data_IF_341738142068
#
_entry.id   IF_341738142068
#
_cell.length_a   1.000
_cell.length_b   1.000
_cell.length_c   1.000
_cell.angle_alpha   90.00
_cell.angle_beta   90.00
_cell.angle_gamma   90.00
#
_symmetry.space_group_name_H-M   'P 1'
#
loop_
_entity.id
_entity.type
_entity.pdbx_description
1 polymer ?
#
# COMPACT_ATOMS: atom_id res chain seq x y z
N UNK A 1 -32.63 -14.54 -22.69
CA UNK A 1 -33.25 -13.14 -21.66
C UNK A 1 -31.51 -12.76 -21.51
N UNK A 2 -31.01 -12.11 -22.66
CA UNK A 2 -29.49 -11.75 -22.30
C UNK A 2 -29.46 -10.36 -21.38
N UNK A 3 -28.47 -10.26 -20.38
CA UNK A 3 -28.04 -9.42 -19.92
C UNK A 3 -26.20 -8.74 -19.65
N UNK A 4 -25.93 -8.59 -21.03
CA UNK A 4 -24.61 -8.07 -21.82
C UNK A 4 -24.38 -6.94 -20.91
N UNK A 5 -23.88 -6.72 -19.44
CA UNK A 5 -23.42 -5.45 -19.29
C UNK A 5 -22.42 -4.84 -19.71
N UNK A 6 -22.24 -3.81 -21.07
CA UNK A 6 -21.42 -3.38 -21.85
C UNK A 6 -20.60 -2.64 -20.72
N UNK A 7 -19.34 -2.65 -20.09
CA UNK A 7 -18.32 -1.82 -19.63
C UNK A 7 -18.17 -0.73 -20.22
N UNK A 8 -18.65 0.51 -20.35
CA UNK A 8 -18.60 1.69 -20.55
C UNK A 8 -17.01 2.31 -20.78
N UNK A 9 -15.87 1.98 -21.83
CA UNK A 9 -14.68 2.48 -21.88
C UNK A 9 -15.18 4.13 -21.47
N UNK A 10 -15.10 4.92 -20.60
CA UNK A 10 -14.56 5.99 -20.34
C UNK A 10 -13.46 6.72 -20.97
N UNK A 11 -13.73 7.05 -21.96
CA UNK A 11 -12.61 7.95 -22.89
C UNK A 11 -12.47 9.14 -22.56
N UNK A 12 -11.73 9.46 -21.82
CA UNK A 12 -12.00 11.08 -20.88
C UNK A 12 -11.16 11.79 -21.73
N UNK A 13 -11.97 12.14 -22.84
CA UNK A 13 -10.99 13.39 -23.17
C UNK A 13 -10.64 14.64 -21.86
N UNK A 14 -9.34 14.45 -22.28
CA UNK A 14 -8.28 15.57 -21.68
C UNK A 14 -8.83 16.91 -22.17
N UNK A 15 -9.61 17.51 -21.31
CA UNK A 15 -10.05 19.02 -21.38
C UNK A 15 -8.72 19.97 -21.38
N UNK A 16 -8.60 20.80 -22.17
CA UNK A 16 -7.50 21.82 -22.46
C UNK A 16 -7.22 22.52 -21.52
N UNK A 17 -7.84 22.35 -20.08
CA UNK A 17 -7.98 23.45 -18.89
C UNK A 17 -6.87 22.88 -17.98
N UNK A 18 -6.77 21.43 -18.11
CA UNK A 18 -5.74 21.34 -16.87
C UNK A 18 -4.77 21.34 -16.89
N UNK A 19 -4.19 22.21 -17.88
CA UNK A 19 -2.75 22.99 -17.70
C UNK A 19 -3.03 24.18 -17.25
N UNK A 20 -4.07 24.65 -16.54
CA UNK A 20 -3.42 25.81 -15.82
C UNK A 20 -3.92 25.56 -14.24
N UNK A 21 -3.61 24.25 -14.01
CA UNK A 21 -3.23 24.32 -12.12
C UNK A 21 -1.65 24.26 -12.18
N UNK A 22 -0.73 24.96 -11.47
CA UNK A 22 0.19 24.93 -11.04
C UNK A 22 0.71 23.32 -10.56
N UNK A 23 1.73 22.70 -11.03
CA UNK A 23 2.62 21.88 -11.68
C UNK A 23 2.33 21.20 -9.69
N UNK A 24 3.15 21.48 -8.84
CA UNK A 24 2.81 21.03 -7.87
C UNK A 24 1.69 20.24 -7.28
N UNK A 25 0.33 20.92 -7.85
CA UNK A 25 -0.99 20.84 -7.54
C UNK A 25 -1.23 18.75 -8.59
N UNK A 26 -0.74 19.06 -10.20
CA UNK A 26 -1.05 17.59 -10.69
C UNK A 26 -0.21 16.75 -10.52
N UNK A 27 0.79 16.79 -10.14
CA UNK A 27 1.74 15.71 -10.04
C UNK A 27 0.97 14.83 -9.10
N UNK A 28 0.90 14.93 -7.09
CA UNK A 28 0.31 13.97 -6.39
C UNK A 28 -1.09 13.49 -7.18
N UNK A 29 -1.96 14.19 -7.76
CA UNK A 29 -3.59 13.85 -8.15
C UNK A 29 -2.89 12.37 -9.71
N UNK A 30 -2.16 12.85 -10.52
CA UNK A 30 -1.91 11.98 -11.54
C UNK A 30 -0.79 10.79 -11.02
N UNK A 31 -0.31 10.63 -10.28
CA UNK A 31 0.18 9.60 -9.22
C UNK A 31 -0.36 8.85 -8.53
N UNK A 32 -1.66 9.64 -8.25
CA UNK A 32 -2.80 8.95 -7.65
C UNK A 32 -3.40 7.64 -8.45
N UNK A 33 -3.87 8.64 -9.36
CA UNK A 33 -4.64 7.90 -10.93
C UNK A 33 -4.07 6.47 -11.10
N UNK A 34 -3.00 7.03 -11.28
CA UNK A 34 -1.56 5.76 -12.36
C UNK A 34 -1.54 4.92 -11.15
N UNK A 35 -1.46 5.08 -10.01
CA UNK A 35 -1.35 4.00 -8.67
C UNK A 35 -2.53 2.83 -8.83
N UNK A 36 -3.70 4.18 -8.82
CA UNK A 36 -5.09 3.05 -8.46
C UNK A 36 -5.44 2.13 -9.74
N UNK A 37 -5.00 2.45 -11.02
CA UNK A 37 -5.13 2.05 -12.14
C UNK A 37 -4.37 0.85 -12.15
N UNK A 38 -2.71 0.71 -11.74
CA UNK A 38 -2.27 -0.29 -12.14
C UNK A 38 -2.49 -1.21 -10.57
N UNK A 39 -2.49 -0.83 -9.55
CA UNK A 39 -3.06 -2.01 -8.47
C UNK A 39 -4.56 -2.53 -8.83
N UNK A 40 -5.37 -1.58 -9.67
CA UNK A 40 -6.72 -2.09 -10.34
C UNK A 40 -6.23 -3.54 -11.53
N UNK A 41 -5.01 -3.32 -12.66
CA UNK A 41 -4.94 -4.30 -13.09
C UNK A 41 -4.21 -5.18 -12.55
N UNK A 42 -3.23 -5.15 -11.20
CA UNK A 42 -2.85 -6.44 -10.67
C UNK A 42 -4.15 -7.15 -10.10
N UNK A 43 -4.71 -6.52 -9.75
CA UNK A 43 -5.97 -6.76 -8.80
C UNK A 43 -6.72 -8.08 -9.59
N UNK A 44 -6.98 -7.81 -11.00
CA UNK A 44 -7.47 -8.31 -11.92
C UNK A 44 -6.79 -9.52 -11.91
N UNK A 45 -5.77 -9.51 -12.76
CA UNK A 45 -4.93 -10.45 -13.12
C UNK A 45 -5.17 -11.21 -11.85
N UNK A 46 -4.95 -11.14 -10.22
CA UNK A 46 -4.79 -11.77 -9.31
C UNK A 46 -5.95 -12.45 -9.04
N UNK A 47 -7.20 -12.00 -9.41
CA UNK A 47 -8.56 -12.36 -9.98
C UNK A 47 -9.01 -13.54 -10.76
N UNK A 48 -7.90 -13.34 -11.93
CA UNK A 48 -8.08 -14.69 -13.20
C UNK A 48 -7.30 -15.47 -12.38
N UNK A 49 -6.57 -15.45 -11.79
CA UNK A 49 -5.71 -17.13 -10.67
C UNK A 49 -6.50 -17.65 -10.16
N UNK A 50 -7.05 -17.33 -9.40
CA UNK A 50 -8.20 -17.87 -8.52
C UNK A 50 -8.91 -19.31 -9.28
N UNK A 51 -8.32 -20.17 -8.11
CA UNK A 51 -8.80 -21.78 -9.10
C UNK A 51 -10.17 -21.56 -8.45
N UNK A 52 -10.86 -20.80 -7.06
CA UNK A 52 -12.08 -20.66 -6.88
C UNK A 52 -12.53 -18.98 -6.42
N UNK A 53 -13.42 -18.64 -6.81
CA UNK A 53 -14.27 -17.45 -6.67
C UNK A 53 -15.37 -17.65 -5.77
N UNK A 54 -15.32 -16.57 -4.45
CA UNK A 54 -16.24 -16.23 -3.22
C UNK A 54 -17.25 -15.39 -3.58
N UNK A 55 -18.49 -15.93 -3.85
CA UNK A 55 -19.41 -14.78 -3.59
C UNK A 55 -19.58 -13.67 -2.46
N UNK A 56 -18.62 -13.38 -1.58
CA UNK A 56 -18.56 -12.86 -0.36
C UNK A 56 -18.98 -11.18 -0.70
N UNK A 57 -18.38 -10.47 -2.03
CA UNK A 57 -18.52 -9.35 -2.54
C UNK A 57 -17.31 -8.56 -2.31
N UNK A 58 -17.71 -7.44 -1.96
CA UNK A 58 -16.68 -6.41 -1.73
C UNK A 58 -16.42 -6.19 -0.22
N UNK A 59 -17.15 -6.87 0.83
CA UNK A 59 -17.15 -6.81 2.00
C UNK A 59 -15.89 -7.56 2.31
N UNK A 60 -14.80 -6.92 3.30
CA UNK A 60 -14.10 -7.98 3.54
C UNK A 60 -14.30 -9.11 4.53
N UNK A 61 -13.08 -9.71 4.84
CA UNK A 61 -13.45 -11.42 5.51
C UNK A 61 -13.94 -10.89 7.08
N UNK A 62 -12.95 -9.73 7.46
CA UNK A 62 -13.16 -9.24 8.85
C UNK A 62 -14.47 -9.53 9.15
N UNK A 63 -15.31 -8.69 8.14
CA UNK A 63 -17.11 -8.55 8.59
C UNK A 63 -17.81 -9.48 8.53
N UNK A 64 -17.50 -10.78 7.36
CA UNK A 64 -18.21 -12.21 7.46
C UNK A 64 -17.43 -12.99 8.54
N UNK A 65 -16.51 -12.95 9.45
CA UNK A 65 -15.87 -13.55 10.62
C UNK A 65 -17.40 -12.99 11.53
N UNK A 66 -17.46 -11.90 11.60
CA UNK A 66 -18.65 -11.25 12.62
C UNK A 66 -19.72 -11.64 12.80
N UNK A 67 -20.28 -11.66 11.38
CA UNK A 67 -21.50 -12.21 10.63
C UNK A 67 -21.69 -13.48 11.56
N UNK A 68 -20.31 -14.90 11.22
CA UNK A 68 -20.33 -15.79 11.73
C UNK A 68 -20.55 -15.99 13.46
N UNK A 69 -19.81 -15.21 13.94
CA UNK A 69 -19.26 -15.12 15.42
C UNK A 69 -21.03 -14.87 16.28
N UNK A 70 -21.46 -14.09 15.81
CA UNK A 70 -22.67 -13.57 16.34
C UNK A 70 -24.08 -14.67 16.01
N UNK A 71 -24.20 -15.68 16.06
CA UNK A 71 -24.97 -16.72 16.22
C UNK A 71 -24.56 -17.86 17.38
N UNK A 72 -22.64 -18.12 17.07
CA UNK A 72 -22.88 -19.03 17.70
C UNK A 72 -21.71 -18.77 18.73
N UNK A 73 -21.79 -17.62 19.70
CA UNK A 73 -21.60 -16.97 20.71
C UNK A 73 -19.45 -17.42 21.12
N UNK A 74 -18.78 -17.43 20.64
CA UNK A 74 -18.00 -17.21 20.31
C UNK A 74 -16.48 -16.98 18.87
N UNK A 75 -15.17 -17.74 18.97
CA UNK A 75 -14.53 -17.07 17.83
C UNK A 75 -14.72 -18.18 16.44
N UNK A 76 -15.49 -17.70 15.58
CA UNK A 76 -15.56 -18.81 14.33
C UNK A 76 -14.32 -19.28 13.85
N UNK A 77 -14.42 -20.37 14.02
CA UNK A 77 -13.35 -21.73 13.38
C UNK A 77 -13.26 -20.54 11.48
N UNK A 78 -12.08 -21.07 10.92
CA UNK A 78 -11.68 -20.62 9.70
C UNK A 78 -12.65 -21.44 8.55
N UNK A 79 -13.30 -22.66 9.01
CA UNK A 79 -13.65 -23.44 8.36
C UNK A 79 -15.13 -23.61 8.45
N UNK A 80 -15.76 -22.05 9.45
CA UNK A 80 -16.83 -21.69 9.04
C UNK A 80 -16.92 -20.63 8.55
N UNK A 81 -15.84 -20.21 8.51
CA UNK A 81 -15.91 -18.87 7.45
C UNK A 81 -15.67 -19.22 6.00
N UNK A 82 -15.04 -20.63 6.01
CA UNK A 82 -14.99 -20.79 4.34
C UNK A 82 -16.52 -21.67 4.00
N UNK A 83 -16.86 -21.75 4.74
CA UNK A 83 -18.42 -22.69 4.43
C UNK A 83 -19.04 -21.19 4.12
N UNK A 84 -19.49 -20.38 5.14
CA UNK A 84 -19.87 -19.04 4.99
C UNK A 84 -19.90 -18.24 3.46
N UNK A 85 -18.42 -18.22 3.20
CA UNK A 85 -18.03 -17.08 2.32
C UNK A 85 -18.19 -18.10 0.50
N UNK A 86 -18.06 -19.31 0.83
CA UNK A 86 -18.16 -20.36 -0.28
C UNK A 86 -19.69 -21.11 -0.78
N UNK A 87 -20.40 -20.30 -0.13
CA UNK A 87 -22.08 -21.25 -0.77
C UNK A 87 -22.60 -20.03 -1.47
N UNK A 88 -23.35 -20.38 -2.36
CA UNK A 88 -24.44 -19.63 -3.08
C UNK A 88 -25.11 -18.77 -1.92
N UNK A 89 -25.32 -17.40 -2.54
CA UNK A 89 -26.76 -16.68 -1.96
C UNK A 89 -27.98 -17.07 -1.83
N UNK A 90 -28.27 -17.74 -2.66
CA UNK A 90 -29.17 -18.70 -2.52
C UNK A 90 -29.64 -19.72 -1.29
N UNK A 91 -28.87 -19.98 -0.77
CA UNK A 91 -28.38 -20.90 -0.17
C UNK A 91 -28.75 -22.62 -0.95
N UNK A 92 -28.83 -22.86 -2.59
CA UNK A 92 -28.78 -24.22 -2.94
C UNK A 92 -27.01 -24.34 -3.78
N UNK A 93 -26.35 -24.68 -2.10
CA UNK A 93 -25.59 -25.98 -2.25
C UNK A 93 -23.61 -24.69 -2.52
N UNK A 94 -23.08 -25.17 -3.01
CA UNK A 94 -21.39 -24.97 -2.65
C UNK A 94 -20.97 -23.95 -4.61
N UNK A 95 -20.61 -23.20 -4.00
CA UNK A 95 -20.27 -22.10 -5.42
C UNK A 95 -19.42 -22.93 -6.70
N UNK A 96 -18.61 -24.01 -6.01
CA UNK A 96 -18.05 -24.96 -7.05
C UNK A 96 -17.97 -26.26 -6.37
N UNK A 97 -17.33 -27.35 -7.22
CA UNK A 97 -16.82 -28.69 -6.60
C UNK A 97 -15.82 -28.63 -6.63
N UNK A 98 -15.26 -27.98 -6.42
CA UNK A 98 -13.94 -28.08 -5.94
C UNK A 98 -13.90 -26.96 -4.84
N UNK A 99 -14.89 -25.96 -4.44
CA UNK A 99 -14.81 -25.74 -3.14
C UNK A 99 -15.26 -26.73 -1.74
N UNK A 100 -16.08 -27.44 -2.49
CA UNK A 100 -16.08 -28.55 -1.96
C UNK A 100 -16.23 -29.36 -1.70
N UNK A 101 -14.75 -30.01 -2.06
CA UNK A 101 -13.76 -30.98 -1.84
C UNK A 101 -12.43 -30.14 -1.16
N UNK A 102 -12.35 -28.76 -1.32
CA UNK A 102 -11.66 -28.07 0.10
C UNK A 102 -12.15 -28.07 1.41
N UNK A 103 -13.59 -27.84 1.09
CA UNK A 103 -14.16 -28.24 2.50
C UNK A 103 -13.97 -29.31 3.41
N UNK A 104 -14.15 -30.50 2.72
CA UNK A 104 -14.16 -31.86 3.15
C UNK A 104 -12.70 -32.31 3.69
N UNK A 105 -11.63 -31.64 2.70
CA UNK A 105 -10.30 -31.95 3.15
C UNK A 105 -9.82 -30.67 4.28
N UNK A 106 -10.74 -29.67 4.89
CA UNK A 106 -10.14 -29.14 5.70
C UNK A 106 -10.75 -29.77 7.29
N UNK A 107 -12.23 -30.29 6.80
CA UNK A 107 -12.81 -30.96 8.29
C UNK A 107 -12.16 -32.62 8.37
N UNK A 108 -11.30 -33.13 7.06
CA UNK A 108 -10.73 -34.26 7.20
C UNK A 108 -9.54 -34.13 8.44
N UNK A 109 -8.46 -32.87 7.43
CA UNK A 109 -7.93 -32.66 8.56
C UNK A 109 -7.61 -32.14 10.16
N UNK A 110 -9.11 -31.23 10.10
CA UNK A 110 -9.66 -30.99 11.64
C UNK A 110 -9.74 -32.25 12.50
N UNK A 111 -9.93 -33.33 11.83
CA UNK A 111 -10.71 -34.59 12.49
C UNK A 111 -9.48 -35.59 12.80
N UNK A 112 -8.59 -35.72 11.88
CA UNK A 112 -7.21 -36.34 11.94
C UNK A 112 -6.68 -35.83 12.79
N UNK A 113 -6.26 -34.40 12.92
CA UNK A 113 -5.43 -33.47 13.85
C UNK A 113 -5.52 -34.08 15.31
N UNK A 114 -7.02 -33.78 15.31
CA UNK A 114 -7.66 -34.18 17.13
C UNK A 114 -7.47 -34.94 17.89
N UNK A 115 -6.76 -36.23 16.54
CA UNK A 115 -6.48 -37.50 17.43
C UNK A 115 -5.03 -37.71 17.66
N UNK A 116 -3.97 -36.90 16.99
CA UNK A 116 -2.55 -37.22 16.59
C UNK A 116 -1.38 -36.24 17.86
N UNK A 117 -2.10 -35.19 17.81
CA UNK A 117 -0.85 -34.11 19.12
C UNK A 117 -1.77 -33.05 18.92
N UNK A 118 -2.71 -32.40 19.05
CA UNK A 118 -3.15 -31.27 19.92
C UNK A 118 -3.74 -30.19 18.49
N UNK A 119 -4.93 -29.88 18.52
CA UNK A 119 -6.04 -28.73 17.28
C UNK A 119 -4.86 -27.67 16.87
N UNK A 120 -4.78 -28.01 15.52
CA UNK A 120 -4.15 -27.58 14.50
C UNK A 120 -4.79 -25.72 14.44
N UNK A 121 -3.85 -25.07 14.32
CA UNK A 121 -4.31 -23.65 14.75
C UNK A 121 -5.00 -23.74 13.39
N UNK A 122 -6.27 -22.73 13.49
CA UNK A 122 -7.02 -22.90 11.39
C UNK A 122 -6.09 -22.36 10.43
N UNK A 123 -4.95 -21.29 10.98
CA UNK A 123 -4.09 -21.10 9.57
C UNK A 123 -3.23 -22.22 8.67
N UNK A 124 -3.12 -23.63 9.34
CA UNK A 124 -2.20 -24.41 8.99
C UNK A 124 -2.65 -25.20 8.36
N UNK A 125 -4.41 -25.68 8.83
CA UNK A 125 -5.43 -26.10 7.80
C UNK A 125 -5.89 -25.29 6.48
N UNK A 126 -5.71 -24.16 6.43
CA UNK A 126 -5.75 -23.38 5.25
C UNK A 126 -4.58 -23.34 4.19
N UNK A 127 -3.26 -22.91 5.46
CA UNK A 127 -2.38 -23.47 3.61
C UNK A 127 -2.09 -24.98 3.28
N UNK A 128 -2.47 -25.81 3.98
CA UNK A 128 -2.60 -27.14 3.36
C UNK A 128 -3.23 -27.27 2.39
N UNK A 129 -4.93 -26.87 2.67
CA UNK A 129 -6.10 -27.08 1.62
C UNK A 129 -5.73 -26.35 0.62
N UNK A 130 -5.68 -24.80 0.95
CA UNK A 130 -5.37 -23.70 -0.23
C UNK A 130 -4.12 -23.78 -1.13
N UNK A 131 -2.90 -24.29 -0.39
CA UNK A 131 -1.68 -23.98 -0.28
C UNK A 131 -1.44 -22.61 0.35
N UNK A 132 -0.13 -22.39 0.44
CA UNK A 132 0.57 -21.11 0.88
C UNK A 132 -0.44 -20.03 0.14
N UNK A 133 -0.81 -19.20 0.95
CA UNK A 133 -1.01 -18.02 0.54
C UNK A 133 -0.06 -16.48 -0.22
N UNK A 134 -0.30 -17.23 -1.40
CA UNK A 134 0.31 -16.03 -2.47
C UNK A 134 0.11 -14.85 -2.45
N UNK A 135 -0.51 -13.93 -1.27
CA UNK A 135 -1.45 -13.26 -1.35
C UNK A 135 -0.65 -11.88 -1.29
N UNK A 136 0.68 -11.60 -0.95
CA UNK A 136 1.57 -10.69 -1.79
C UNK A 136 1.89 -11.29 -3.01
N UNK A 137 2.19 -11.03 -4.15
CA UNK A 137 2.59 -11.20 -5.31
C UNK A 137 4.06 -11.46 -5.03
N UNK A 138 4.87 -12.85 -5.37
CA UNK A 138 5.99 -12.63 -5.37
C UNK A 138 6.17 -11.16 -6.29
N UNK A 139 6.41 -10.12 -5.11
CA UNK A 139 6.53 -9.23 -5.52
C UNK A 139 8.48 -9.34 -6.49
N UNK A 140 7.59 -9.14 -7.91
CA UNK A 140 8.48 -9.39 -9.22
C UNK A 140 10.00 -9.36 -8.38
N UNK A 141 11.00 -10.60 -8.41
CA UNK A 141 12.40 -10.15 -7.83
C UNK A 141 12.97 -8.51 -7.74
N UNK A 142 12.88 -8.58 -9.24
CA UNK A 142 13.45 -7.84 -9.47
C UNK A 142 12.71 -6.06 -9.22
N UNK A 143 11.13 -5.93 -9.09
CA UNK A 143 10.75 -4.44 -8.75
C UNK A 143 11.08 -4.57 -7.04
N UNK A 144 11.31 -5.57 -6.34
CA UNK A 144 11.66 -5.61 -5.06
C UNK A 144 13.01 -4.97 -5.11
N UNK A 145 14.05 -5.45 -6.20
CA UNK A 145 15.61 -4.23 -6.01
C UNK A 145 15.45 -3.25 -6.52
N UNK A 146 14.81 -3.18 -7.56
CA UNK A 146 14.47 -1.57 -7.66
C UNK A 146 13.64 -0.62 -7.07
N UNK A 147 12.60 -0.91 -6.01
CA UNK A 147 12.21 -0.51 -5.24
C UNK A 147 13.74 -0.15 -4.00
N UNK A 148 14.58 -1.32 -3.73
CA UNK A 148 15.21 -1.02 -2.80
C UNK A 148 16.40 -0.11 -2.99
N UNK A 149 17.34 -0.17 -4.32
CA UNK A 149 18.20 0.60 -4.58
C UNK A 149 17.27 2.14 -5.06
N UNK A 150 15.74 2.39 -5.21
CA UNK A 150 15.29 3.88 -5.46
C UNK A 150 15.35 3.96 -3.91
N UNK A 151 15.02 3.48 -2.71
CA UNK A 151 15.09 4.10 -1.53
C UNK A 151 16.39 4.24 -0.92
N UNK A 152 17.75 3.24 -2.01
CA UNK A 152 19.03 4.16 -1.12
C UNK A 152 19.23 5.14 -2.16
N UNK A 153 18.42 5.67 -3.12
CA UNK A 153 19.04 6.41 -3.82
C UNK A 153 18.54 7.95 -2.89
N UNK A 154 16.82 7.78 -2.37
CA UNK A 154 16.27 9.06 -1.80
C UNK A 154 17.10 9.29 -0.50
N UNK A 155 17.49 8.50 -0.14
CA UNK A 155 18.36 8.60 1.14
C UNK A 155 19.83 9.27 1.47
N UNK A 156 20.07 8.96 0.07
CA UNK A 156 21.55 9.71 -0.40
C UNK A 156 20.92 11.70 -0.83
N UNK A 157 19.72 11.44 -1.70
CA UNK A 157 19.66 13.13 -1.81
C UNK A 157 19.16 13.74 -0.99
N UNK A 158 18.44 12.69 0.25
CA UNK A 158 18.19 13.66 1.45
C UNK A 158 19.55 14.20 2.29
N UNK A 159 20.62 12.98 2.29
CA UNK A 159 22.29 13.71 2.94
C UNK A 159 23.03 14.85 2.15
N UNK A 160 22.64 14.30 0.61
CA UNK A 160 23.05 16.02 -0.13
C UNK A 160 21.96 16.97 0.33
N UNK A 161 20.69 17.08 0.49
CA UNK A 161 19.84 18.04 0.34
C UNK A 161 20.45 18.63 1.97
N UNK A 162 20.43 17.86 3.13
CA UNK A 162 20.98 18.24 4.33
C UNK A 162 22.47 19.05 4.46
N UNK A 163 23.53 18.41 3.87
CA UNK A 163 24.43 18.58 3.15
C UNK A 163 24.80 20.30 3.00
N UNK A 164 24.02 20.77 1.57
CA UNK A 164 23.65 21.69 0.97
C UNK A 164 23.04 22.86 2.12
N UNK A 165 21.94 22.71 3.05
CA UNK A 165 21.56 23.64 3.71
C UNK A 165 22.04 24.47 4.72
N UNK A 166 23.73 23.14 4.97
CA UNK A 166 24.37 23.41 6.54
C UNK A 166 25.56 24.42 5.96
N UNK A 167 26.32 23.91 4.75
CA UNK A 167 26.76 25.18 3.71
C UNK A 167 26.01 26.32 3.51
N UNK A 168 24.90 26.55 3.11
CA UNK A 168 24.39 27.52 3.35
C UNK A 168 24.11 28.26 4.45
N UNK A 169 23.83 27.66 5.64
CA UNK A 169 24.31 28.46 7.03
C UNK A 169 25.27 28.71 7.31
N UNK A 170 26.35 28.08 7.03
CA UNK A 170 27.64 28.44 6.98
C UNK A 170 27.85 29.60 6.29
N UNK A 171 27.57 29.71 5.04
CA UNK A 171 27.72 31.01 3.79
C UNK A 171 26.81 32.01 4.50
N UNK A 172 25.96 32.19 4.98
CA UNK A 172 24.82 33.04 5.53
C UNK A 172 25.89 33.80 7.12
N UNK A 173 25.83 32.90 7.76
CA UNK A 173 26.85 33.10 9.15
C UNK A 173 28.39 33.92 8.42
N UNK A 174 29.14 33.70 7.74
CA UNK A 174 30.06 34.15 7.27
C UNK A 174 30.03 35.28 6.62
N UNK A 175 29.16 35.59 6.01
CA UNK A 175 28.31 37.28 5.33
C UNK A 175 28.21 37.88 6.50
N UNK A 176 27.42 37.72 7.56
CA UNK A 176 27.44 38.30 8.91
C UNK A 176 28.15 38.69 9.10
N UNK A 177 29.74 37.73 9.64
CA UNK A 177 30.85 38.11 10.10
C UNK A 177 31.18 39.31 9.73
N UNK A 178 31.51 38.95 8.19
CA UNK A 178 31.69 40.20 7.43
C UNK A 178 31.39 41.39 7.16
N UNK A 179 30.09 41.14 7.37
CA UNK A 179 28.98 42.75 7.77
C UNK A 179 29.63 43.14 8.79
N UNK A 180 29.65 42.57 9.92
CA UNK A 180 30.35 43.13 11.48
C UNK A 180 31.27 43.89 11.70
N UNK A 181 32.34 43.15 11.21
CA UNK A 181 33.55 43.43 10.54
C UNK A 181 33.68 44.86 9.82
N UNK A 182 33.14 44.94 8.80
CA UNK A 182 32.83 46.00 7.48
C UNK A 182 32.05 47.07 8.43
N UNK A 183 31.43 47.21 9.79
CA UNK A 183 30.94 48.12 10.21
C UNK A 183 31.79 48.63 11.50
N UNK A 184 32.30 47.65 12.11
CA UNK A 184 33.11 48.34 12.83
C UNK A 184 34.77 48.90 12.25
N UNK A 185 35.20 48.28 11.42
CA UNK A 185 36.07 49.39 10.96
C UNK A 185 35.80 50.61 10.06
N UNK A 186 34.62 50.14 9.81
CA UNK A 186 33.75 52.35 9.17
C UNK A 186 33.66 53.11 10.67
N UNK A 187 33.21 52.51 11.74
CA UNK A 187 32.75 53.21 13.18
C UNK A 187 34.79 53.51 13.16
N UNK A 188 35.23 52.40 13.17
CA UNK A 188 37.07 53.02 13.95
C UNK A 188 37.59 53.89 12.85
N UNK A 189 37.23 53.98 11.51
CA UNK A 189 37.71 54.83 10.66
C UNK A 189 37.03 55.94 10.91
N UNK A 190 35.78 56.37 11.26
CA UNK A 190 35.20 57.70 11.11
C UNK A 190 35.62 58.31 12.38
N UNK A 191 35.48 57.98 13.78
CA UNK A 191 36.50 58.21 15.26
C UNK A 191 37.80 58.74 14.61
N UNK A 192 38.83 58.18 13.87
CA UNK A 192 40.05 58.50 13.86
C UNK A 192 40.12 59.74 12.66
N UNK A 193 39.26 59.78 11.70
CA UNK A 193 39.11 61.05 11.02
C UNK A 193 38.52 61.93 11.77
N UNK A 194 37.80 61.94 12.95
CA UNK A 194 37.31 63.26 13.56
C UNK A 194 38.53 64.00 14.51
N UNK A 195 39.51 62.69 15.03
CA UNK A 195 40.03 63.05 16.07
C UNK A 195 41.48 63.65 15.17
N UNK A 196 41.82 63.48 13.97
CA UNK A 196 42.86 64.30 13.12
C UNK A 196 42.33 65.48 12.92
N UNK A 197 41.08 65.99 12.78
CA UNK A 197 40.20 66.87 12.56
C UNK A 197 40.58 68.28 13.57
N UNK A 198 40.63 67.24 14.82
CA UNK A 198 40.64 68.20 16.34
C UNK A 198 42.37 69.02 16.68
#
# INVERSE_FOLDING_TARGET
>A
MAIGGKCQRLALTVSSTMWRLPTYAVYPRLWMLLHLQERSRINTNNRSKLKVHHPGGSRPFVWHRKEVARPKGGTPTAIDLYSKTHHKKNGEGWVSDVARENYEKMVDIQSQSTIESGAPKDVDIFTQVLGKKIWLCERDLELVRELEAAKATIEELKSRQSEYDNLKNQQEECRRHRGKFKSNFNYLRHNLHNEIRR
#
